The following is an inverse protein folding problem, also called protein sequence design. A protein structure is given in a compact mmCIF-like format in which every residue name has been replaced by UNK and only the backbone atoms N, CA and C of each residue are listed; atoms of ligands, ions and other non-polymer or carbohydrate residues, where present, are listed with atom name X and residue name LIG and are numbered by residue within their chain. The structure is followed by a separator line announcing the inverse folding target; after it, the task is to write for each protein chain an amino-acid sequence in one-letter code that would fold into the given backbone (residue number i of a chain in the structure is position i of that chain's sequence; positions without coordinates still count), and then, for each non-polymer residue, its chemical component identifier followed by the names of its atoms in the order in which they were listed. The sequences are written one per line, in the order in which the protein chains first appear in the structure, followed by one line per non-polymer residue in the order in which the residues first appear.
data_IF_660946995012
#
_entry.id   IF_660946995012
#
_cell.length_a   1.000
_cell.length_b   1.000
_cell.length_c   1.000
_cell.angle_alpha   90.00
_cell.angle_beta   90.00
_cell.angle_gamma   90.00
#
_symmetry.space_group_name_H-M   'P 1'
#
loop_
_entity.id
_entity.type
_entity.pdbx_description
1 polymer ?
#
# COMPACT_ATOMS: atom_id res chain seq x y z
N UNK A 1 13.71 -45.49 4.09
CA UNK A 1 12.41 -44.57 4.09
C UNK A 1 12.29 -43.48 5.53
N UNK A 2 12.61 -43.93 6.59
CA UNK A 2 12.63 -43.40 7.96
C UNK A 2 13.61 -42.30 7.66
N UNK A 3 14.79 -41.92 7.09
CA UNK A 3 15.95 -41.07 7.25
C UNK A 3 15.31 -39.85 6.06
N UNK A 4 14.58 -39.77 5.34
CA UNK A 4 13.86 -38.94 4.08
C UNK A 4 12.92 -38.85 4.85
N UNK A 5 11.76 -39.41 5.17
CA UNK A 5 10.77 -38.88 5.94
C UNK A 5 11.29 -37.41 7.51
N UNK A 6 12.21 -38.19 8.35
CA UNK A 6 12.47 -37.08 9.14
C UNK A 6 13.71 -35.93 8.82
N UNK A 7 13.94 -35.99 7.43
CA UNK A 7 14.51 -34.92 7.08
C UNK A 7 13.63 -33.98 6.47
N UNK A 8 12.36 -34.67 5.68
CA UNK A 8 11.01 -33.56 5.37
C UNK A 8 10.33 -33.04 6.57
N UNK A 9 10.15 -33.80 7.65
CA UNK A 9 9.66 -33.20 8.68
C UNK A 9 10.62 -31.99 9.28
N UNK A 10 11.66 -31.86 9.34
CA UNK A 10 12.78 -30.93 9.57
C UNK A 10 12.61 -29.86 8.92
N UNK A 11 12.98 -30.40 7.61
CA UNK A 11 12.81 -29.25 6.29
C UNK A 11 11.53 -28.47 6.67
N UNK A 12 10.16 -29.32 7.07
CA UNK A 12 9.17 -28.46 7.18
C UNK A 12 8.67 -27.49 9.15
N UNK A 13 9.53 -28.33 9.80
CA UNK A 13 9.07 -27.21 11.15
C UNK A 13 10.22 -26.17 11.20
N UNK A 14 11.33 -26.33 10.66
CA UNK A 14 12.48 -25.08 10.39
C UNK A 14 11.77 -24.15 9.78
N UNK A 15 10.95 -23.39 9.10
CA UNK A 15 10.45 -22.23 8.91
C UNK A 15 9.15 -21.87 9.89
N UNK A 16 8.43 -22.68 10.39
CA UNK A 16 7.88 -22.61 11.47
C UNK A 16 9.04 -22.26 12.84
N UNK A 17 10.08 -22.71 13.28
CA UNK A 17 10.22 -21.53 14.07
C UNK A 17 11.36 -20.40 13.84
N UNK A 18 11.23 -20.23 12.61
CA UNK A 18 12.39 -19.46 12.41
C UNK A 18 11.54 -18.16 12.10
N UNK A 19 9.96 -18.11 11.73
CA UNK A 19 8.90 -16.89 11.84
C UNK A 19 8.82 -15.64 12.86
N UNK A 20 9.42 -16.17 14.25
CA UNK A 20 9.56 -15.49 15.28
C UNK A 20 11.09 -14.45 15.29
N UNK A 21 11.74 -15.04 14.51
CA UNK A 21 13.17 -14.64 14.94
C UNK A 21 13.34 -13.40 13.53
N UNK A 22 12.61 -13.55 12.39
CA UNK A 22 13.09 -12.36 11.46
C UNK A 22 12.15 -11.20 11.97
N UNK A 23 12.55 -10.31 12.50
CA UNK A 23 12.34 -8.76 12.46
C UNK A 23 12.18 -8.18 11.08
N UNK A 24 11.03 -7.36 10.96
CA UNK A 24 11.02 -6.56 9.89
C UNK A 24 11.84 -5.39 9.64
N UNK A 25 12.62 -4.54 8.66
CA UNK A 25 13.13 -3.68 8.41
C UNK A 25 12.63 -2.69 8.98
N UNK A 26 13.01 -2.19 9.94
CA UNK A 26 12.67 -0.71 9.88
C UNK A 26 12.62 0.02 8.49
N UNK A 27 11.83 1.57 8.51
CA UNK A 27 11.83 2.14 7.94
C UNK A 27 12.94 3.11 7.49
N UNK A 28 13.43 3.19 6.95
CA UNK A 28 14.57 4.22 6.44
C UNK A 28 14.42 5.57 5.62
N UNK A 29 13.79 6.85 6.30
CA UNK A 29 13.52 7.73 5.34
C UNK A 29 14.69 8.04 4.83
N UNK A 30 16.16 7.94 5.09
CA UNK A 30 17.31 9.03 4.20
C UNK A 30 17.26 7.54 3.26
N UNK A 31 17.41 6.46 3.44
CA UNK A 31 17.45 5.64 2.14
C UNK A 31 15.94 6.07 1.32
N UNK A 32 14.81 5.46 1.62
CA UNK A 32 13.53 6.18 0.73
C UNK A 32 13.81 7.66 0.23
N UNK A 33 13.94 8.66 0.91
CA UNK A 33 14.12 9.77 0.28
C UNK A 33 15.58 9.96 -1.20
N UNK A 34 16.42 9.40 -0.44
CA UNK A 34 17.42 9.06 -1.60
C UNK A 34 16.91 8.43 -2.90
N UNK A 35 16.20 7.51 -2.75
CA UNK A 35 15.73 6.59 -3.78
C UNK A 35 14.91 7.55 -4.54
N UNK A 36 13.71 8.28 -3.61
CA UNK A 36 12.80 9.62 -4.14
C UNK A 36 13.61 10.99 -5.03
N UNK A 37 14.59 11.29 -4.46
CA UNK A 37 15.47 11.99 -5.29
C UNK A 37 16.15 11.92 -6.62
N UNK A 38 16.38 10.20 -6.37
CA UNK A 38 17.35 10.02 -7.65
C UNK A 38 16.32 9.60 -8.89
N UNK A 39 14.92 9.33 -8.81
CA UNK A 39 14.17 8.91 -9.75
C UNK A 39 14.23 10.28 -10.20
N UNK A 40 14.04 9.80 -11.55
CA UNK A 40 13.74 10.83 -12.73
C UNK A 40 12.70 11.39 -13.14
N UNK A 41 12.47 12.13 -12.85
CA UNK A 41 11.28 13.11 -13.55
C UNK A 41 10.26 12.49 -14.95
N UNK A 42 11.46 12.42 -15.62
CA UNK A 42 11.54 12.40 -17.49
C UNK A 42 10.64 10.81 -17.33
N UNK A 43 10.88 9.63 -16.72
CA UNK A 43 10.77 8.26 -16.71
C UNK A 43 9.18 8.57 -16.04
N UNK A 44 8.43 9.43 -16.45
CA UNK A 44 7.35 9.18 -15.21
C UNK A 44 6.39 9.28 -17.56
N UNK A 45 7.19 9.91 -18.31
CA UNK A 45 6.71 10.05 -19.16
C UNK A 45 7.54 8.97 -20.18
N UNK A 46 7.78 8.19 -19.88
CA UNK A 46 8.57 6.85 -20.70
C UNK A 46 7.50 6.28 -21.34
N UNK A 47 7.83 5.16 -22.24
CA UNK A 47 6.18 4.10 -22.25
C UNK A 47 6.54 3.27 -21.57
N UNK A 48 5.08 3.15 -20.35
CA UNK A 48 4.43 2.36 -19.52
C UNK A 48 3.88 0.62 -20.33
N UNK A 49 4.27 -0.05 -21.15
CA UNK A 49 4.19 -1.19 -21.89
C UNK A 49 5.94 -1.54 -22.69
N UNK A 50 5.90 -2.99 -21.97
CA UNK A 50 6.93 -3.88 -22.58
C UNK A 50 5.98 -4.68 -22.99
N UNK A 51 6.24 -5.84 -24.06
CA UNK A 51 5.89 -7.18 -24.44
C UNK A 51 4.58 -6.86 -23.83
N UNK A 52 3.56 -6.31 -24.40
CA UNK A 52 2.03 -6.45 -23.90
C UNK A 52 1.84 -6.38 -22.43
N UNK A 53 2.72 -5.60 -21.59
CA UNK A 53 1.88 -5.72 -20.13
C UNK A 53 2.80 -4.47 -19.50
N UNK A 54 1.96 -3.90 -18.83
CA UNK A 54 2.10 -2.41 -17.88
C UNK A 54 3.18 -3.00 -17.34
N UNK A 55 4.33 -1.43 -17.14
CA UNK A 55 4.99 -1.59 -16.38
C UNK A 55 5.91 0.04 -15.85
N UNK A 56 5.82 0.15 -14.44
CA UNK A 56 6.47 1.69 -14.09
C UNK A 56 8.31 1.68 -14.12
N UNK A 57 8.39 2.69 -15.07
CA UNK A 57 9.22 3.20 -15.74
C UNK A 57 10.37 3.75 -14.23
N UNK A 58 9.66 4.22 -13.75
CA UNK A 58 10.51 5.71 -12.63
C UNK A 58 10.18 5.01 -11.01
N UNK A 59 10.14 3.28 -11.13
CA UNK A 59 9.77 2.23 -9.97
C UNK A 59 10.43 1.20 -10.48
N UNK A 60 11.30 1.01 -10.93
CA UNK A 60 11.88 -0.21 -11.12
C UNK A 60 11.76 -1.18 -10.04
N UNK A 61 11.22 -2.29 -10.00
CA UNK A 61 11.15 -3.09 -8.66
C UNK A 61 12.76 -3.62 -8.61
N UNK A 62 13.12 -3.29 -7.61
CA UNK A 62 14.07 -4.48 -7.30
C UNK A 62 13.68 -5.59 -7.16
N UNK A 63 14.72 -6.33 -6.97
CA UNK A 63 14.39 -8.15 -7.12
C UNK A 63 13.36 -8.76 -5.88
N UNK A 64 11.77 -8.60 -6.31
CA UNK A 64 11.17 -8.71 -5.86
C UNK A 64 10.71 -10.07 -5.87
N UNK A 65 11.42 -11.52 -5.41
CA UNK A 65 11.43 -12.93 -5.87
C UNK A 65 10.66 -13.47 -4.81
N UNK A 66 10.68 -15.00 -5.21
CA UNK A 66 9.72 -15.88 -4.01
C UNK A 66 10.56 -15.73 -2.71
N UNK A 67 11.62 -15.71 -2.82
CA UNK A 67 12.33 -15.17 -1.44
C UNK A 67 12.19 -13.86 -0.41
N UNK A 68 11.82 -12.69 -1.34
CA UNK A 68 11.54 -11.90 -0.92
C UNK A 68 9.54 -11.93 -0.23
N UNK A 69 9.29 -12.32 -0.93
CA UNK A 69 8.02 -12.88 -0.39
C UNK A 69 7.94 -13.71 0.66
N UNK A 70 8.94 -15.02 0.99
CA UNK A 70 8.37 -16.04 1.74
C UNK A 70 8.83 -14.91 3.36
N UNK A 71 10.17 -14.20 2.96
CA UNK A 71 10.90 -13.43 4.13
C UNK A 71 9.74 -12.40 4.70
N UNK A 72 9.06 -11.68 4.09
CA UNK A 72 7.64 -11.10 4.13
C UNK A 72 6.63 -11.94 4.99
N UNK A 73 6.37 -12.89 4.75
CA UNK A 73 5.14 -13.89 4.96
C UNK A 73 6.03 -14.77 6.29
N UNK A 74 6.74 -15.49 6.85
CA UNK A 74 7.88 -15.24 8.03
C UNK A 74 8.23 -14.36 9.24
N UNK A 75 8.18 -12.70 8.40
CA UNK A 75 8.78 -11.70 9.01
C UNK A 75 7.53 -11.71 9.97
N UNK A 76 7.86 -11.12 11.42
CA UNK A 76 7.18 -10.32 12.34
C UNK A 76 6.30 -9.07 12.16
N UNK A 77 5.42 -9.06 12.40
CA UNK A 77 4.17 -8.12 12.19
C UNK A 77 4.87 -6.59 12.50
N UNK A 78 5.29 -5.93 12.10
CA UNK A 78 6.17 -4.38 12.82
C UNK A 78 4.83 -3.90 13.52
N UNK A 79 5.26 -3.61 14.54
CA UNK A 79 4.27 -3.13 16.38
C UNK A 79 4.22 -1.20 15.86
N UNK A 80 2.87 -1.36 15.26
CA UNK A 80 2.15 -0.07 15.08
C UNK A 80 2.25 0.64 16.44
N UNK A 81 2.84 1.94 15.88
CA UNK A 81 3.12 2.57 17.53
C UNK A 81 2.02 3.19 17.89
N UNK A 82 2.11 3.48 19.34
CA UNK A 82 0.62 3.63 19.93
C UNK A 82 0.41 5.15 19.80
N UNK A 83 1.41 5.98 19.77
CA UNK A 83 1.33 7.40 19.45
C UNK A 83 0.80 7.40 17.90
N UNK A 84 1.05 6.88 16.98
CA UNK A 84 0.35 6.26 15.44
C UNK A 84 -1.08 6.29 15.46
N UNK A 85 -1.93 5.23 16.57
CA UNK A 85 -3.05 5.26 16.55
C UNK A 85 -4.15 6.54 16.79
N UNK A 86 -3.38 7.40 17.30
CA UNK A 86 -4.06 8.78 18.29
C UNK A 86 -3.98 9.73 16.94
N UNK A 87 -2.63 9.40 15.81
CA UNK A 87 -3.33 10.77 15.03
C UNK A 87 -3.60 10.27 13.49
N UNK A 88 -5.02 10.65 14.49
CA UNK A 88 -5.86 10.54 12.76
C UNK A 88 -6.49 12.00 12.96
N UNK A 89 -6.78 12.02 11.25
CA UNK A 89 -7.41 13.25 10.77
C UNK A 89 -8.38 13.45 11.46
N UNK A 90 -9.08 14.68 11.49
CA UNK A 90 -10.19 14.98 12.01
C UNK A 90 -11.29 14.77 10.94
N UNK A 91 -12.49 13.97 11.44
CA UNK A 91 -13.62 14.04 10.68
C UNK A 91 -14.29 15.45 10.61
N UNK A 92 -14.64 16.18 9.11
CA UNK A 92 -15.71 16.85 9.35
C UNK A 92 -17.16 16.59 8.81
N UNK A 93 -18.13 16.74 9.66
CA UNK A 93 -19.39 16.32 9.86
C UNK A 93 -20.21 16.91 8.81
N UNK A 94 -21.24 16.19 8.61
CA UNK A 94 -22.26 16.91 7.55
C UNK A 94 -21.90 16.95 6.15
N UNK A 95 -21.29 15.94 5.53
CA UNK A 95 -20.71 16.16 4.12
C UNK A 95 -21.45 16.45 3.31
N UNK A 96 -22.62 15.97 3.22
CA UNK A 96 -23.64 16.30 2.15
C UNK A 96 -24.39 17.64 2.41
N UNK A 97 -24.91 18.05 3.39
CA UNK A 97 -25.37 19.19 3.82
C UNK A 97 -24.20 20.57 3.34
N UNK A 98 -22.63 20.17 3.46
CA UNK A 98 -21.79 21.03 2.93
C UNK A 98 -21.69 21.27 1.60
N UNK A 99 -21.97 20.10 0.81
CA UNK A 99 -22.04 19.77 -0.62
C UNK A 99 -23.04 20.96 -1.06
N UNK A 100 -24.46 20.44 -0.29
CA UNK A 100 -26.04 21.19 -0.96
C UNK A 100 -25.42 22.39 -0.74
N UNK A 101 -25.07 22.69 0.38
CA UNK A 101 -24.56 24.28 0.08
C UNK A 101 -23.52 25.07 -0.05
N UNK A 102 -23.09 24.38 -1.28
CA UNK A 102 -21.93 25.09 -2.39
C UNK A 102 -22.86 25.40 -3.13
N UNK A 103 -22.59 26.60 -3.83
CA UNK A 103 -23.22 26.92 -5.34
C UNK A 103 -23.10 26.06 -6.35
N UNK A 104 -23.50 25.74 -7.70
CA UNK A 104 -23.62 24.45 -8.25
C UNK A 104 -22.36 24.27 -9.22
N UNK A 105 -21.09 25.78 -9.59
CA UNK A 105 -20.51 26.19 -9.81
C UNK A 105 -18.86 25.75 -9.25
N UNK A 106 -19.45 25.39 -7.97
CA UNK A 106 -18.40 25.19 -7.25
C UNK A 106 -17.22 23.94 -6.67
N UNK A 107 -15.97 24.45 -7.02
CA UNK A 107 -14.94 23.20 -7.62
C UNK A 107 -15.23 22.98 -5.48
N UNK A 108 -15.17 21.32 -5.73
CA UNK A 108 -14.33 20.74 -4.05
C UNK A 108 -14.04 19.58 -4.27
N UNK A 109 -13.07 19.42 -3.19
CA UNK A 109 -12.32 18.17 -3.01
C UNK A 109 -12.08 17.55 -1.82
N UNK A 110 -12.72 16.08 -1.41
CA UNK A 110 -13.36 15.72 -0.58
C UNK A 110 -12.61 14.09 -0.09
N UNK A 111 -11.50 14.22 0.66
CA UNK A 111 -11.25 12.64 1.26
C UNK A 111 -11.99 12.07 1.93
N UNK A 112 -12.32 10.71 1.44
CA UNK A 112 -13.31 10.32 1.96
C UNK A 112 -12.43 8.99 3.47
N UNK A 113 -11.77 8.61 2.87
CA UNK A 113 -11.04 7.61 3.69
C UNK A 113 -9.64 6.67 2.53
N UNK A 114 -8.75 6.09 3.06
CA UNK A 114 -8.07 5.14 2.11
C UNK A 114 -7.54 6.00 0.78
N UNK A 115 -7.83 5.06 0.14
CA UNK A 115 -7.71 6.21 -1.24
C UNK A 115 -8.93 6.59 -2.13
N UNK A 116 -9.28 6.62 -1.46
CA UNK A 116 -11.09 7.46 -1.75
C UNK A 116 -11.50 9.06 -1.72
N UNK A 117 -11.21 9.33 -3.22
CA UNK A 117 -11.53 10.55 -3.12
C UNK A 117 -12.93 11.21 -3.48
N UNK A 118 -13.90 11.90 -3.45
CA UNK A 118 -14.92 12.68 -4.03
C UNK A 118 -14.66 14.29 -4.83
N UNK A 119 -14.61 14.27 -5.44
CA UNK A 119 -14.56 15.65 -6.18
C UNK A 119 -15.75 15.85 -7.04
N UNK A 120 -15.73 17.42 -7.57
CA UNK A 120 -16.31 17.91 -8.12
C UNK A 120 -15.67 19.25 -9.19
N UNK A 121 -15.21 18.80 -10.51
CA UNK A 121 -14.67 19.88 -11.38
C UNK A 121 -15.45 20.33 -12.80
N UNK A 122 -15.59 21.54 -12.84
CA UNK A 122 -16.45 22.03 -13.65
C UNK A 122 -18.05 21.23 -13.73
N UNK A 123 -19.00 21.28 -12.56
CA UNK A 123 -19.84 20.55 -12.67
C UNK A 123 -19.95 19.16 -12.85
N UNK A 124 -18.59 18.18 -13.03
CA UNK A 124 -18.49 16.80 -13.36
C UNK A 124 -18.00 16.12 -11.77
N UNK A 125 -18.83 15.09 -11.36
CA UNK A 125 -18.16 14.39 -10.21
C UNK A 125 -17.17 13.05 -10.33
N UNK A 126 -16.04 13.23 -9.95
CA UNK A 126 -14.97 11.87 -9.58
C UNK A 126 -15.59 11.21 -8.31
N UNK A 127 -15.12 9.83 -8.39
CA UNK A 127 -14.75 9.43 -6.83
C UNK A 127 -13.70 8.22 -7.67
N UNK A 128 -12.28 8.05 -6.94
CA UNK A 128 -11.38 7.69 -6.94
C UNK A 128 -11.31 6.08 -6.09
N UNK A 129 -11.22 4.88 -6.73
CA UNK A 129 -10.90 3.73 -6.29
C UNK A 129 -12.14 3.51 -4.73
N UNK A 130 -13.31 3.68 -4.82
CA UNK A 130 -14.51 3.90 -4.14
C UNK A 130 -14.06 2.28 -3.25
N UNK A 131 -13.51 2.82 -1.90
CA UNK A 131 -13.86 1.91 -0.80
C UNK A 131 -14.67 1.94 -0.12
N UNK A 132 -16.35 1.60 0.31
CA UNK A 132 -17.07 2.03 1.10
C UNK A 132 -17.59 0.84 1.78
N UNK A 133 -17.06 -0.15 1.64
CA UNK A 133 -17.26 -1.41 2.34
C UNK A 133 -16.14 -1.32 3.62
N UNK A 134 -16.68 -2.08 4.72
CA UNK A 134 -16.12 -2.09 6.46
C UNK A 134 -14.25 -2.83 5.77
N UNK A 135 -14.72 -3.64 4.40
CA UNK A 135 -13.53 -4.97 4.51
C UNK A 135 -13.19 -4.45 2.99
N UNK A 136 -12.26 -4.44 2.34
CA UNK A 136 -11.54 -5.15 1.04
C UNK A 136 -11.40 -6.12 0.95
N UNK A 137 -12.19 -6.76 -0.32
CA UNK A 137 -11.78 -8.39 -0.83
C UNK A 137 -12.72 -8.97 -0.24
N UNK A 138 -13.34 -9.23 0.55
CA UNK A 138 -14.76 -10.01 0.73
C UNK A 138 -16.37 -9.07 1.42
N UNK A 139 -17.30 -9.25 1.35
CA UNK A 139 -18.22 -9.05 1.95
C UNK A 139 -18.28 -9.53 3.63
#
# INVERSE_FOLDING_TARGET
MAFRQFLICVLALVPLLTSCLIKPEPFDETKWRTEVLNAKPADLYAPHEKDGLFYNPWMIPGDRGFGQFLKWRLSLRSKYPDQAKILKPNLVPNLVARIDALPEDSDFLVWIGHATFLMRFNGVYWLTDPMLSDRALLP
#
